data_IF_225314373559
#
_entry.id   IF_225314373559
#
_cell.length_a   1.000
_cell.length_b   1.000
_cell.length_c   1.000
_cell.angle_alpha   90.00
_cell.angle_beta   90.00
_cell.angle_gamma   90.00
#
_symmetry.space_group_name_H-M   'P 1'
#
loop_
_entity.id
_entity.type
_entity.pdbx_description
1 polymer ?
#
# COMPACT_ATOMS: atom_id res chain seq x y z
N UNK A 1 9.36 18.93 -7.07
CA UNK A 1 8.70 19.19 -5.43
C UNK A 1 8.41 17.54 -4.65
N UNK A 2 8.83 16.95 -3.81
CA UNK A 2 8.27 15.20 -3.74
C UNK A 2 6.44 15.21 -3.26
N UNK A 3 6.08 14.62 -3.94
CA UNK A 3 4.46 14.19 -4.24
C UNK A 3 4.29 12.68 -3.51
N UNK A 4 5.29 12.32 -3.49
CA UNK A 4 4.95 10.72 -3.18
C UNK A 4 5.75 10.72 -1.59
N UNK A 5 5.41 9.73 -0.67
CA UNK A 5 5.84 9.59 0.47
C UNK A 5 5.93 8.20 0.03
N UNK A 6 6.96 6.84 0.23
CA UNK A 6 7.34 5.75 0.63
C UNK A 6 7.93 5.75 2.14
N UNK A 7 6.60 4.53 2.92
CA UNK A 7 7.27 4.62 4.45
C UNK A 7 7.65 3.27 4.08
N UNK A 8 8.84 2.44 4.25
CA UNK A 8 10.32 2.09 4.21
C UNK A 8 10.01 1.11 5.92
N UNK A 9 10.23 -0.15 6.18
CA UNK A 9 10.40 -0.66 7.40
C UNK A 9 10.40 -2.39 7.32
N UNK A 10 11.06 -2.83 8.63
CA UNK A 10 11.11 -4.32 8.88
C UNK A 10 9.42 -4.55 8.99
N UNK A 11 9.26 -5.63 8.66
CA UNK A 11 8.16 -6.53 9.05
C UNK A 11 7.27 -6.68 10.43
N UNK A 12 6.36 -5.79 10.20
CA UNK A 12 5.80 -5.65 12.04
C UNK A 12 6.19 -4.43 12.31
N UNK A 13 7.08 -3.54 11.72
CA UNK A 13 7.22 -2.07 12.39
C UNK A 13 6.44 -1.20 12.89
N UNK A 14 5.46 -1.43 12.00
CA UNK A 14 4.14 -0.54 12.24
C UNK A 14 3.79 0.40 11.47
N UNK A 15 4.06 0.23 9.64
CA UNK A 15 3.76 0.99 8.82
C UNK A 15 2.34 0.80 8.45
N UNK A 16 1.46 -0.22 8.73
CA UNK A 16 0.08 -0.50 8.01
C UNK A 16 -0.96 0.59 9.44
N UNK A 17 0.04 0.21 10.59
CA UNK A 17 -0.87 0.78 11.56
C UNK A 17 -0.18 2.46 11.67
N UNK A 18 0.59 3.40 11.08
CA UNK A 18 1.09 4.59 11.18
C UNK A 18 0.19 5.09 10.27
N UNK A 19 0.12 4.48 8.74
CA UNK A 19 -0.77 4.83 7.49
C UNK A 19 -2.71 4.75 7.92
N UNK A 20 -3.14 4.04 8.52
CA UNK A 20 -4.23 3.91 9.60
C UNK A 20 -4.60 4.86 10.21
N UNK A 21 -3.48 5.37 11.07
CA UNK A 21 -3.73 6.55 11.90
C UNK A 21 -3.67 7.98 10.88
N UNK A 22 -3.17 8.02 10.10
CA UNK A 22 -3.18 8.78 9.27
C UNK A 22 -4.09 9.25 8.41
N UNK A 23 -4.56 7.95 7.73
CA UNK A 23 -6.12 8.13 7.37
C UNK A 23 -7.29 8.33 7.90
N UNK A 24 -7.33 8.17 9.33
CA UNK A 24 -8.24 8.23 10.11
C UNK A 24 -8.36 9.95 10.16
N UNK A 25 -7.23 10.78 10.40
CA UNK A 25 -6.74 12.64 11.31
C UNK A 25 -7.00 13.02 9.50
N UNK A 26 -6.78 12.11 8.61
CA UNK A 26 -6.72 13.52 7.34
C UNK A 26 -8.37 13.39 6.90
N UNK A 27 -9.04 14.71 6.78
CA UNK A 27 -10.57 14.86 5.81
C UNK A 27 -10.01 14.69 4.81
N UNK A 28 -11.33 14.49 3.77
CA UNK A 28 -11.48 14.38 2.60
C UNK A 28 -11.31 13.08 1.78
N UNK A 29 -11.64 13.18 0.67
CA UNK A 29 -11.64 11.93 -0.30
C UNK A 29 -10.10 11.25 -0.40
N UNK A 30 -10.28 10.26 -0.31
CA UNK A 30 -8.96 8.74 -0.40
C UNK A 30 -9.49 7.76 -1.18
N UNK A 31 -8.49 7.26 -1.98
CA UNK A 31 -8.63 6.07 -2.77
C UNK A 31 -7.02 5.66 -2.71
N UNK A 32 -7.35 4.08 -2.42
CA UNK A 32 -6.17 3.46 -2.02
C UNK A 32 -6.88 1.97 -1.66
N UNK A 33 -5.61 1.18 -0.92
CA UNK A 33 -6.01 0.01 -0.05
C UNK A 33 -5.40 0.15 0.78
N UNK A 34 -5.40 -0.70 2.05
CA UNK A 34 -4.57 -1.51 2.85
C UNK A 34 -4.70 -2.80 2.89
N UNK A 35 -3.94 -3.48 3.32
CA UNK A 35 -3.77 -5.15 3.45
C UNK A 35 -3.59 -5.55 4.97
N UNK A 36 -4.47 -6.12 5.52
CA UNK A 36 -4.65 -7.00 6.60
C UNK A 36 -4.27 -8.24 7.07
N UNK A 37 -3.47 -8.66 7.61
CA UNK A 37 -3.14 -10.02 8.23
C UNK A 37 -4.77 -10.88 8.69
N UNK A 38 -5.51 -11.84 7.86
CA UNK A 38 -5.89 -12.83 8.50
C UNK A 38 -5.48 -13.90 9.41
N UNK A 39 -5.72 -13.70 10.60
CA UNK A 39 -5.56 -14.66 11.31
C UNK A 39 -6.56 -15.75 12.45
N UNK A 40 -6.18 -17.05 12.05
CA UNK A 40 -6.72 -17.94 13.02
C UNK A 40 -5.98 -18.78 14.15
N UNK A 41 -6.35 -18.62 15.43
CA UNK A 41 -5.60 -18.83 16.66
C UNK A 41 -4.77 -17.45 16.33
N UNK A 42 -3.03 -18.35 16.50
CA UNK A 42 -2.42 -17.28 16.57
C UNK A 42 -1.59 -17.49 15.33
N UNK A 43 -2.03 -17.79 14.03
CA UNK A 43 -1.87 -18.26 13.19
C UNK A 43 -1.89 -17.27 12.29
N UNK A 44 -0.85 -16.60 11.29
CA UNK A 44 -1.50 -15.92 9.67
C UNK A 44 -1.76 -16.38 9.23
N UNK A 45 -2.92 -16.34 8.66
CA UNK A 45 -3.69 -17.79 7.81
C UNK A 45 -3.41 -17.22 6.41
N UNK A 46 -3.65 -15.92 6.05
CA UNK A 46 -3.90 -15.39 5.05
C UNK A 46 -3.76 -13.64 5.21
N UNK A 47 -4.09 -13.15 3.48
CA UNK A 47 -4.17 -11.40 3.62
C UNK A 47 -5.67 -11.46 2.86
N UNK A 48 -5.99 -10.23 3.44
CA UNK A 48 -7.40 -9.74 2.67
C UNK A 48 -7.24 -7.84 2.65
N UNK A 49 -7.59 -7.05 1.38
CA UNK A 49 -7.25 -6.16 1.30
C UNK A 49 -8.86 -5.50 1.40
N UNK A 50 -8.39 -3.79 2.13
CA UNK A 50 -9.62 -3.10 2.42
C UNK A 50 -9.72 -2.04 1.39
N UNK A 51 -9.90 -2.05 0.17
CA UNK A 51 -10.15 -0.61 -0.57
C UNK A 51 -10.96 0.31 0.11
N UNK A 52 -10.51 1.67 -0.39
CA UNK A 52 -11.04 2.86 0.07
C UNK A 52 -13.13 2.79 -0.48
N UNK A 53 -13.16 2.12 -1.43
CA UNK A 53 -14.68 1.58 -2.19
C UNK A 53 -15.58 0.53 -0.90
N UNK A 54 -15.04 0.89 0.26
CA UNK A 54 -15.47 -0.47 1.71
C UNK A 54 -15.78 -1.84 0.37
N UNK A 55 -14.97 -1.93 -0.46
CA UNK A 55 -14.57 -3.47 -0.61
C UNK A 55 -13.67 -3.98 -0.31
N UNK A 56 -14.18 -5.60 0.74
CA UNK A 56 -12.88 -6.46 1.07
C UNK A 56 -13.18 -7.67 0.65
N UNK A 57 -11.57 -8.04 0.35
CA UNK A 57 -11.77 -9.30 -0.33
C UNK A 57 -9.90 -10.04 0.27
N UNK A 58 -10.23 -11.03 0.37
CA UNK A 58 -9.00 -12.35 0.51
C UNK A 58 -8.39 -12.58 -0.21
N UNK A 59 -7.35 -12.26 -0.74
CA UNK A 59 -6.31 -12.17 -2.27
C UNK A 59 -5.22 -13.65 -1.85
N UNK A 60 -4.90 -13.53 -0.37
CA UNK A 60 -3.72 -14.94 -0.11
C UNK A 60 -4.35 -15.46 0.83
N UNK A 61 -3.99 -17.17 0.70
CA UNK A 61 -4.58 -17.91 2.07
C UNK A 61 -3.69 -18.86 1.83
N UNK A 62 -3.06 -19.68 3.01
CA UNK A 62 -2.70 -20.87 2.97
C UNK A 62 -3.27 -22.17 2.46
N UNK A 63 -4.57 -22.05 2.26
CA UNK A 63 -5.98 -22.62 1.92
C UNK A 63 -6.33 -22.90 0.37
N UNK A 64 -5.47 -21.60 0.05
CA UNK A 64 -5.61 -21.16 -1.62
C UNK A 64 -4.47 -22.63 -2.38
N UNK A 65 -5.21 -23.11 -3.19
CA UNK A 65 -4.67 -24.17 -4.43
C UNK A 65 -3.88 -23.60 -5.35
N UNK A 66 -3.96 -22.45 -5.58
CA UNK A 66 -3.45 -21.92 -6.95
C UNK A 66 -1.93 -21.72 -6.92
N UNK A 67 -1.76 -21.72 -8.37
CA UNK A 67 -0.15 -22.03 -8.50
C UNK A 67 0.72 -21.06 -8.11
N UNK A 68 0.06 -20.06 -8.27
CA UNK A 68 0.98 -18.46 -8.24
C UNK A 68 1.16 -18.62 -6.07
N UNK A 69 2.17 -18.39 -6.22
CA UNK A 69 2.18 -18.90 -4.24
C UNK A 69 3.45 -17.29 -4.07
N UNK A 70 3.53 -17.35 -2.91
CA UNK A 70 4.57 -16.48 -1.94
C UNK A 70 4.94 -17.27 -0.48
N UNK A 71 6.10 -17.56 -0.62
CA UNK A 71 6.03 -18.85 0.47
C UNK A 71 4.85 -19.73 0.60
N UNK A 72 4.47 -20.05 2.29
CA UNK A 72 3.07 -20.92 1.57
C UNK A 72 1.43 -20.41 1.42
N UNK A 73 1.90 -18.75 0.97
CA UNK A 73 0.43 -18.80 0.81
C UNK A 73 -0.04 -18.64 -0.95
N UNK A 74 -1.11 -19.29 -1.23
CA UNK A 74 -1.60 -19.17 -2.54
C UNK A 74 -2.12 -18.01 -2.57
N UNK A 75 -2.01 -17.22 -3.99
CA UNK A 75 -2.63 -16.09 -4.39
C UNK A 75 -3.29 -15.75 -5.47
N UNK A 76 -4.38 -15.53 -4.94
CA UNK A 76 -5.76 -15.42 -6.26
C UNK A 76 -5.66 -14.19 -6.68
N UNK A 77 -5.15 -14.28 -8.40
CA UNK A 77 -4.76 -12.59 -8.51
C UNK A 77 -5.34 -11.70 -9.30
N UNK A 78 -6.39 -12.86 -9.53
CA UNK A 78 -7.89 -12.21 -10.64
C UNK A 78 -9.05 -11.40 -9.56
N UNK A 79 -8.74 -12.25 -8.09
CA UNK A 79 -9.41 -10.98 -7.24
C UNK A 79 -8.91 -9.91 -6.75
N UNK A 80 -7.30 -10.02 -6.35
CA UNK A 80 -6.80 -8.67 -6.71
C UNK A 80 -6.86 -7.69 -7.46
N UNK A 81 -7.14 -7.69 -8.69
CA UNK A 81 -7.25 -7.38 -10.03
C UNK A 81 -8.66 -6.45 -9.90
N UNK A 82 -9.63 -7.40 -9.43
CA UNK A 82 -10.67 -6.83 -9.83
C UNK A 82 -10.46 -5.17 -8.69
N UNK A 83 -9.94 -5.47 -7.44
CA UNK A 83 -9.98 -4.38 -6.49
C UNK A 83 -9.13 -3.12 -7.14
N UNK A 84 -8.04 -3.61 -7.89
CA UNK A 84 -7.02 -2.33 -8.68
C UNK A 84 -8.28 -1.70 -9.32
N UNK A 85 -9.11 -2.65 -10.28
CA UNK A 85 -10.01 -1.79 -11.43
C UNK A 85 -11.37 -0.95 -10.96
N UNK A 86 -11.31 -1.37 -9.64
CA UNK A 86 -12.73 -0.98 -8.91
C UNK A 86 -12.27 0.35 -8.51
N UNK A 87 -10.69 0.08 -7.77
CA UNK A 87 -9.77 1.46 -7.40
C UNK A 87 -9.83 2.86 -8.28
N UNK A 88 -9.37 2.58 -9.65
CA UNK A 88 -8.72 3.04 -10.93
C UNK A 88 -10.70 3.81 -11.37
N UNK A 89 -11.29 3.10 -11.30
CA UNK A 89 -12.65 3.59 -11.49
C UNK A 89 -12.79 5.11 -10.82
N UNK A 90 -13.04 4.98 -9.39
CA UNK A 90 -13.22 5.67 -8.33
C UNK A 90 -12.73 6.75 -8.00
N UNK A 91 -11.65 6.40 -8.45
CA UNK A 91 -10.42 8.14 -8.39
C UNK A 91 -11.08 8.89 -9.50
N UNK A 92 -11.49 8.67 -10.80
CA UNK A 92 -12.39 9.75 -11.71
C UNK A 92 -13.18 10.22 -11.71
N UNK A 93 -13.85 10.50 -10.40
CA UNK A 93 -14.96 11.27 -10.03
C UNK A 93 -14.83 12.73 -9.14
N UNK A 94 -13.13 12.42 -8.67
CA UNK A 94 -13.26 13.27 -7.31
C UNK A 94 -12.66 14.20 -7.63
N UNK A 95 -12.23 15.51 -7.31
CA UNK A 95 -11.25 16.67 -7.66
C UNK A 95 -10.50 16.38 -6.24
N UNK A 96 -9.61 15.34 -6.89
CA UNK A 96 -7.75 15.76 -6.17
C UNK A 96 -7.97 14.77 -4.74
N UNK A 97 -8.53 13.29 -4.39
CA UNK A 97 -8.38 12.37 -3.23
C UNK A 97 -6.31 12.15 -3.05
N UNK A 98 -6.66 11.86 -1.76
CA UNK A 98 -5.44 11.34 -0.76
C UNK A 98 -5.13 9.76 -1.50
N UNK A 99 -4.35 9.77 -2.61
CA UNK A 99 -3.78 8.47 -3.03
C UNK A 99 -3.06 7.71 -1.79
N UNK A 100 -3.54 6.07 -1.54
CA UNK A 100 -2.61 5.44 -0.89
C UNK A 100 -2.74 3.92 -1.30
N UNK A 101 -1.55 2.99 -0.66
CA UNK A 101 -1.10 1.68 -0.72
C UNK A 101 -0.25 1.37 0.72
N UNK A 102 -1.21 -0.40 0.81
CA UNK A 102 -0.18 -0.85 2.11
C UNK A 102 -0.93 -1.84 1.18
N UNK A 103 0.84 -3.07 1.01
CA UNK A 103 1.75 -2.70 0.64
C UNK A 103 1.99 -2.81 -0.58
N UNK A 104 2.99 -2.35 -1.64
CA UNK A 104 3.55 -2.39 -2.45
C UNK A 104 4.92 -3.66 -2.27
N UNK A 105 4.20 -4.55 -2.28
CA UNK A 105 5.18 -6.23 -1.47
C UNK A 105 5.10 -7.11 -2.69
N UNK A 106 5.57 -8.43 -2.14
CA UNK A 106 5.69 -9.13 -2.90
C UNK A 106 4.81 -10.28 -2.96
N UNK A 107 3.41 -10.04 -1.89
CA UNK A 107 2.16 -10.57 -2.39
C UNK A 107 1.16 -10.09 -3.44
N UNK A 108 1.59 -8.36 -3.66
CA UNK A 108 0.97 -7.72 -4.40
C UNK A 108 1.58 -8.14 -6.14
N UNK A 109 3.37 -7.58 -6.09
CA UNK A 109 3.70 -8.29 -7.41
C UNK A 109 3.57 -9.38 -7.87
N UNK A 110 3.19 -10.40 -7.22
CA UNK A 110 2.14 -11.69 -8.13
C UNK A 110 1.39 -11.28 -9.11
N UNK A 111 0.65 -10.00 -9.06
CA UNK A 111 0.30 -9.53 -10.42
C UNK A 111 0.71 -8.91 -11.26
N UNK A 112 0.23 -9.35 -12.82
CA UNK A 112 1.10 -8.39 -13.81
C UNK A 112 0.23 -6.94 -13.98
N UNK A 113 -0.53 -6.67 -13.45
CA UNK A 113 -1.36 -5.35 -13.59
C UNK A 113 -0.62 -4.38 -12.50
N UNK A 114 -0.64 -5.07 -11.43
CA UNK A 114 -0.19 -3.96 -10.42
C UNK A 114 1.26 -3.09 -10.29
N UNK A 115 2.33 -3.21 -10.98
CA UNK A 115 3.40 -2.54 -11.21
C UNK A 115 2.78 -0.97 -12.01
N UNK A 116 1.77 -1.37 -12.57
CA UNK A 116 1.25 -0.15 -13.91
C UNK A 116 0.36 0.29 -13.21
N UNK A 117 -0.58 -0.42 -11.55
CA UNK A 117 -1.27 0.66 -10.76
C UNK A 117 -0.56 1.41 -9.99
N UNK A 118 0.83 0.75 -9.76
CA UNK A 118 1.75 1.76 -9.20
C UNK A 118 1.97 3.20 -9.25
N UNK A 119 2.92 2.90 -10.98
CA UNK A 119 2.56 3.89 -11.53
C UNK A 119 2.05 4.97 -11.66
N UNK A 120 0.46 4.61 -12.15
CA UNK A 120 -0.49 5.51 -12.16
C UNK A 120 -0.48 6.25 -10.71
N UNK A 121 -0.57 6.03 -9.90
CA UNK A 121 -0.78 6.61 -8.76
C UNK A 121 0.44 7.93 -8.51
N UNK A 122 1.84 7.11 -8.56
CA UNK A 122 3.01 8.08 -8.82
C UNK A 122 3.04 9.38 -9.35
N UNK A 123 2.70 8.85 -10.82
CA UNK A 123 2.34 9.99 -11.63
C UNK A 123 1.60 10.99 -11.60
N UNK A 124 -0.08 10.42 -10.72
CA UNK A 124 -0.83 11.37 -10.32
C UNK A 124 -0.34 12.76 -9.95
N UNK A 125 -1.33 13.82 -9.89
CA UNK A 125 -0.74 14.99 -9.13
C UNK A 125 -1.37 14.84 -7.65
N UNK A 126 -2.15 14.10 -7.28
CA UNK A 126 -2.36 14.05 -5.97
C UNK A 126 -1.38 13.32 -5.22
N UNK A 127 -1.41 13.88 -3.73
CA UNK A 127 -0.72 13.48 -3.03
C UNK A 127 -0.58 12.15 -2.94
N UNK A 128 0.40 11.29 -2.31
CA UNK A 128 0.70 9.58 -2.33
C UNK A 128 1.43 9.35 -1.40
N UNK A 129 0.68 7.88 -0.27
CA UNK A 129 1.48 7.61 0.56
C UNK A 129 1.41 5.97 -0.03
N UNK A 130 2.71 5.30 0.18
CA UNK A 130 2.50 3.83 0.19
C UNK A 130 3.59 3.71 1.07
N UNK A 131 3.48 2.24 1.75
CA UNK A 131 4.08 1.55 2.45
C UNK A 131 4.95 0.36 1.51
N UNK A 132 6.34 0.13 1.51
CA UNK A 132 7.40 -0.58 0.51
C UNK A 132 8.26 -1.60 2.00
N UNK A 133 8.29 -2.50 1.33
CA UNK A 133 9.23 -3.70 2.04
C UNK A 133 10.48 -2.65 2.34
N UNK A 134 11.97 -2.98 3.62
CA UNK A 134 12.72 -2.30 3.41
C UNK A 134 13.83 -2.53 2.28
N UNK A 135 14.26 -4.50 2.73
CA UNK A 135 14.54 -5.36 2.17
C UNK A 135 14.69 -6.52 1.70
N UNK A 136 13.50 -6.98 2.11
CA UNK A 136 13.34 -8.65 2.10
C UNK A 136 12.31 -8.87 0.66
N UNK A 137 12.52 -7.66 -0.23
CA UNK A 137 11.92 -8.02 -1.61
C UNK A 137 12.80 -7.48 -2.57
N UNK A 138 13.06 -8.45 -3.47
CA UNK A 138 13.90 -7.77 -4.76
C UNK A 138 12.79 -7.77 -5.85
N UNK A 139 12.88 -7.13 -6.68
CA UNK A 139 11.48 -6.69 -7.32
C UNK A 139 12.15 -5.45 -8.05
N UNK A 140 12.20 -5.34 -9.23
CA UNK A 140 13.05 -4.16 -10.47
C UNK A 140 11.64 -3.03 -10.44
N UNK A 141 10.64 -3.14 -9.93
CA UNK A 141 9.73 -1.89 -9.50
C UNK A 141 10.27 -1.28 -8.08
N UNK A 142 10.10 -2.02 -7.06
CA UNK A 142 10.66 -1.40 -5.53
C UNK A 142 11.92 -1.14 -5.52
N UNK A 143 13.16 -1.21 -6.58
CA UNK A 143 13.97 -0.62 -7.01
C UNK A 143 14.26 0.84 -7.24
N UNK A 144 13.19 0.81 -8.19
CA UNK A 144 12.71 2.11 -9.56
C UNK A 144 12.11 2.93 -8.50
N UNK A 145 10.68 2.65 -8.12
CA UNK A 145 10.33 3.56 -6.99
C UNK A 145 10.77 3.97 -5.94
N UNK A 146 11.91 3.36 -5.08
CA UNK A 146 12.39 4.15 -4.10
C UNK A 146 13.87 5.09 -4.81
N UNK A 147 14.01 5.36 -5.87
CA UNK A 147 15.10 6.05 -6.67
C UNK A 147 14.26 7.23 -7.45
N UNK A 148 12.74 7.08 -7.01
CA UNK A 148 12.32 8.29 -7.92
C UNK A 148 12.57 9.62 -7.35
N UNK A 149 12.92 10.61 -8.19
CA UNK A 149 13.43 12.28 -7.69
C UNK A 149 12.20 12.72 -6.93
N UNK A 150 10.91 12.54 -7.42
CA UNK A 150 9.38 13.19 -6.63
C UNK A 150 9.21 12.20 -5.32
N UNK A 151 9.61 11.05 -5.01
CA UNK A 151 9.79 10.30 -3.76
C UNK A 151 10.52 10.62 -2.26
N UNK A 152 9.99 10.77 -1.41
CA UNK A 152 10.29 10.88 -0.15
C UNK A 152 10.66 9.49 0.39
N UNK A 153 11.34 8.68 0.62
CA UNK A 153 11.62 7.63 1.68
C UNK A 153 11.79 7.87 2.78
N UNK A 154 10.88 7.21 3.61
CA UNK A 154 10.85 7.28 5.13
C UNK A 154 11.07 5.80 5.51
N UNK A 155 12.28 5.68 6.48
CA UNK A 155 12.51 4.50 7.37
C UNK A 155 11.74 4.08 8.40
N UNK A 156 10.61 3.66 8.57
CA UNK A 156 10.11 3.47 9.98
C UNK A 156 10.69 2.29 10.83
N UNK A 157 11.30 2.78 11.65
CA UNK A 157 12.18 1.81 13.02
C UNK A 157 10.43 1.71 14.36
N UNK A 158 10.76 1.26 15.17
CA UNK A 158 10.20 1.07 16.30
C UNK A 158 10.08 2.89 17.13
N UNK A 159 11.21 3.13 17.15
CA UNK A 159 12.15 4.72 17.96
C UNK A 159 11.87 6.17 17.45
N UNK A 160 11.74 5.75 15.83
CA UNK A 160 11.27 7.01 14.80
C UNK A 160 9.84 7.38 14.85
N UNK A 161 8.92 6.64 15.17
CA UNK A 161 7.30 6.94 14.78
C UNK A 161 7.07 8.19 14.70
N UNK A 162 7.07 9.09 15.77
CA UNK A 162 6.30 10.17 16.10
C UNK A 162 6.93 11.21 14.79
N UNK A 163 8.17 10.92 14.67
CA UNK A 163 9.12 11.62 13.81
C UNK A 163 8.61 11.80 12.57
N UNK A 164 8.12 10.51 12.18
CA UNK A 164 7.90 9.80 10.35
C UNK A 164 6.35 9.96 10.34
N UNK A 165 5.34 9.99 11.27
CA UNK A 165 4.26 10.69 11.52
C UNK A 165 4.29 11.97 11.24
N UNK A 166 4.99 12.82 12.23
CA UNK A 166 5.21 14.35 12.06
C UNK A 166 5.33 14.91 10.11
N UNK A 167 6.21 14.14 9.86
CA UNK A 167 7.15 14.32 8.85
C UNK A 167 5.71 14.46 7.33
N UNK A 168 5.12 12.94 7.78
CA UNK A 168 3.97 12.66 7.05
C UNK A 168 2.60 13.46 7.00
N UNK A 169 2.27 13.82 8.40
CA UNK A 169 1.30 14.74 8.53
C UNK A 169 1.45 16.23 7.82
N UNK A 170 3.06 16.46 8.03
CA UNK A 170 3.15 18.08 7.48
C UNK A 170 3.07 18.11 5.86
N UNK A 171 3.83 16.99 5.08
CA UNK A 171 3.76 16.41 3.77
C UNK A 171 1.76 16.96 3.11
N UNK A 172 1.25 15.93 3.89
CA UNK A 172 -0.13 15.96 3.65
C UNK A 172 -0.98 17.36 4.10
N UNK A 173 -0.24 18.33 4.68
CA UNK A 173 -0.96 19.88 4.88
C UNK A 173 -0.41 20.84 3.87
N UNK A 174 0.11 20.43 3.08
CA UNK A 174 0.56 21.19 2.04
C UNK A 174 -0.33 21.08 0.70
N UNK A 175 -1.33 20.29 1.13
CA UNK A 175 -1.96 19.66 -0.13
C UNK A 175 -3.28 20.37 0.24
N UNK A 176 -3.64 20.16 1.00
CA UNK A 176 -4.97 20.65 2.33
C UNK A 176 -5.44 22.31 1.82
#
# INVERSE_FOLDING_TARGET
MARNILISGDVGSGKTRLLETILSETPGERSGFITKPKIVGDIVSGFEIIASTDVRCAFADVTFTEHRRVGKYGVHVQRFNAILSSLASYSKHSYRPFLYMDEIGALQLVSGIFPYFVRHFLEAPNPFIGTIPHDSVQHKLIDEIKQRPDVTLLELTKDNKEEVYSVVRAFLKGYS
#
